data_IF_465933271056
#
_entry.id   IF_465933271056
#
_cell.length_a   1.000
_cell.length_b   1.000
_cell.length_c   1.000
_cell.angle_alpha   90.00
_cell.angle_beta   90.00
_cell.angle_gamma   90.00
#
_symmetry.space_group_name_H-M   'P 1'
#
loop_
_entity.id
_entity.type
_entity.pdbx_description
1 polymer ?
#
# COMPACT_ATOMS: atom_id res chain seq x y z
N UNK A 1 2.34 -16.47 1.90
CA UNK A 1 2.72 -15.72 1.30
C UNK A 1 4.29 -15.66 1.23
N UNK A 2 5.23 -15.51 0.47
CA UNK A 2 6.60 -16.23 0.02
C UNK A 2 7.59 -15.03 0.69
N UNK A 3 8.81 -15.07 0.44
CA UNK A 3 9.74 -14.58 1.42
C UNK A 3 9.66 -13.12 0.32
N UNK A 4 9.65 -12.75 -0.58
CA UNK A 4 9.55 -11.54 -1.64
C UNK A 4 8.18 -11.39 -2.64
N UNK A 5 6.99 -11.72 -1.76
CA UNK A 5 5.98 -11.13 -2.31
C UNK A 5 5.80 -9.85 -0.67
N UNK A 6 4.61 -9.18 -1.31
CA UNK A 6 4.03 -8.47 -0.32
C UNK A 6 2.45 -7.99 -0.98
N UNK A 7 1.62 -7.48 -0.02
CA UNK A 7 0.05 -7.08 -0.20
C UNK A 7 0.05 -5.99 0.00
N UNK A 8 0.01 -5.13 -0.89
CA UNK A 8 -0.65 -3.70 -0.82
C UNK A 8 -2.10 -3.44 -1.23
N UNK A 9 -2.52 -2.46 -0.37
CA UNK A 9 -3.86 -1.76 -0.30
C UNK A 9 -3.36 -0.25 -0.35
N UNK A 10 -4.20 0.14 -1.67
CA UNK A 10 -4.72 1.90 -1.82
C UNK A 10 -5.92 2.53 -1.05
N UNK A 11 -5.56 3.52 -0.42
CA UNK A 11 -7.05 3.92 -0.29
C UNK A 11 -6.98 6.10 -0.43
N UNK A 12 -8.00 6.70 -0.92
CA UNK A 12 -7.77 8.13 -0.53
C UNK A 12 -8.63 8.40 0.67
N UNK A 13 -7.10 8.45 1.71
CA UNK A 13 -7.37 8.57 2.77
C UNK A 13 -7.70 10.33 3.38
N UNK A 14 -8.89 11.07 2.39
CA UNK A 14 -9.25 12.29 3.16
C UNK A 14 -9.15 12.22 4.78
N UNK A 15 -9.58 11.13 5.39
CA UNK A 15 -9.86 11.51 6.91
C UNK A 15 -8.70 11.43 7.66
N UNK A 16 -7.77 11.55 7.13
CA UNK A 16 -6.37 11.37 7.36
C UNK A 16 -5.40 12.84 7.62
N UNK A 17 -6.03 13.34 6.94
CA UNK A 17 -5.97 14.93 7.32
C UNK A 17 -6.60 15.51 8.08
N UNK A 18 -6.13 16.83 8.75
CA UNK A 18 -6.96 18.08 9.76
C UNK A 18 -7.99 18.23 8.87
N UNK A 19 -9.41 18.56 9.35
CA UNK A 19 -9.96 18.65 8.83
C UNK A 19 -10.47 20.07 7.61
N UNK A 20 -9.66 21.15 8.00
CA UNK A 20 -9.23 22.34 7.47
C UNK A 20 -8.36 22.34 6.34
N UNK A 21 -7.88 21.20 6.06
CA UNK A 21 -7.49 21.15 4.69
C UNK A 21 -7.85 19.53 3.97
N UNK A 22 -8.54 19.19 4.29
CA UNK A 22 -9.33 18.28 3.67
C UNK A 22 -10.25 18.93 2.44
N UNK A 23 -10.63 18.46 1.81
CA UNK A 23 -11.34 18.66 0.28
C UNK A 23 -13.12 19.13 0.76
N UNK A 24 -13.62 20.29 0.24
CA UNK A 24 -14.75 20.46 0.89
C UNK A 24 -15.68 19.79 0.01
N UNK A 25 -17.15 18.93 0.62
CA UNK A 25 -17.90 18.72 -0.28
C UNK A 25 -18.46 19.17 -0.95
N UNK A 26 -18.50 20.65 -1.14
CA UNK A 26 -19.57 21.53 -1.62
C UNK A 26 -18.62 22.12 -3.03
N UNK A 27 -19.04 21.69 -3.79
CA UNK A 27 -19.76 22.20 -4.86
C UNK A 27 -19.49 20.87 -6.34
N UNK A 28 -20.92 20.65 -6.47
CA UNK A 28 -20.99 20.11 -7.56
C UNK A 28 -20.38 19.90 -8.56
N UNK A 29 -19.00 19.21 -9.01
CA UNK A 29 -18.26 18.80 -10.03
C UNK A 29 -17.15 19.84 -9.85
N UNK A 30 -16.53 19.76 -8.62
CA UNK A 30 -15.15 20.42 -8.49
C UNK A 30 -14.62 20.00 -7.26
N UNK A 31 -14.32 19.26 -6.75
CA UNK A 31 -13.51 19.29 -5.91
C UNK A 31 -11.97 19.95 -5.85
N UNK A 32 -12.33 20.84 -4.65
CA UNK A 32 -11.05 21.81 -4.40
C UNK A 32 -10.56 21.67 -3.06
N UNK A 33 -8.91 21.06 -3.11
CA UNK A 33 -8.39 20.59 -1.97
C UNK A 33 -7.53 19.94 -1.80
N UNK A 34 -6.70 19.51 -0.99
CA UNK A 34 -5.62 18.19 -1.03
C UNK A 34 -6.07 17.26 -0.88
N UNK A 35 -5.76 16.29 -1.61
CA UNK A 35 -6.38 15.09 -1.90
C UNK A 35 -5.04 14.00 -1.70
N UNK A 36 -5.33 13.06 -0.73
CA UNK A 36 -4.29 12.25 -0.24
C UNK A 36 -4.44 10.80 -0.96
N UNK A 37 -2.99 9.78 -1.19
CA UNK A 37 -3.95 8.22 -1.58
C UNK A 37 -2.01 8.01 -0.37
N UNK A 38 -3.33 6.83 -0.01
CA UNK A 38 -2.50 6.03 1.37
C UNK A 38 -1.99 4.93 0.40
N UNK A 39 -0.73 4.31 0.23
CA UNK A 39 -0.51 2.93 0.11
C UNK A 39 -0.13 2.26 1.41
N UNK A 40 -0.72 1.05 1.91
CA UNK A 40 0.24 0.52 2.86
C UNK A 40 0.37 -1.00 2.11
N UNK A 41 1.89 -1.50 3.08
CA UNK A 41 2.54 -2.60 2.70
C UNK A 41 2.38 -3.82 3.59
N UNK A 42 2.48 -5.08 3.49
CA UNK A 42 2.56 -5.87 4.35
C UNK A 42 3.74 -7.03 3.74
N UNK A 43 4.32 -7.44 4.52
CA UNK A 43 5.41 -8.79 3.86
C UNK A 43 5.79 -9.54 4.89
N UNK A 44 6.27 -10.54 5.16
CA UNK A 44 6.78 -12.01 5.36
C UNK A 44 8.29 -11.83 5.80
N UNK A 45 8.91 -11.60 6.93
CA UNK A 45 10.29 -11.29 7.35
C UNK A 45 10.95 -12.57 7.13
N UNK A 46 12.36 -12.37 6.30
CA UNK A 46 12.90 -13.59 5.81
C UNK A 46 13.85 -14.64 7.34
N UNK A 47 13.71 -13.75 8.55
CA UNK A 47 14.33 -14.72 9.59
C UNK A 47 13.77 -15.35 9.89
N UNK A 48 13.77 -16.72 9.77
CA UNK A 48 13.60 -18.10 10.72
C UNK A 48 14.69 -17.65 11.81
N UNK A 49 14.44 -16.87 12.93
CA UNK A 49 15.10 -17.17 13.89
C UNK A 49 15.59 -18.65 14.27
N UNK A 50 16.27 -19.56 13.81
CA UNK A 50 16.45 -20.79 14.70
C UNK A 50 16.87 -20.69 15.91
N UNK A 51 16.03 -20.96 17.10
CA UNK A 51 16.04 -20.77 18.83
C UNK A 51 17.07 -22.06 18.55
N UNK A 52 18.11 -21.65 18.66
CA UNK A 52 19.22 -22.66 19.38
C UNK A 52 18.46 -22.79 20.89
N UNK A 53 16.93 -23.45 20.89
CA UNK A 53 17.63 -24.58 22.52
C UNK A 53 17.40 -26.20 22.08
N UNK A 54 18.62 -26.20 22.78
CA UNK A 54 19.07 -27.65 22.57
C UNK A 54 17.88 -28.53 23.53
N UNK A 55 17.72 -29.78 22.82
CA UNK A 55 16.92 -31.44 23.72
C UNK A 55 15.34 -30.90 23.00
N UNK A 56 15.42 -31.90 21.62
CA UNK A 56 14.44 -32.18 21.29
C UNK A 56 12.44 -32.19 20.98
N UNK A 57 12.14 -30.86 20.62
CA UNK A 57 11.24 -30.72 19.92
C UNK A 57 11.34 -29.36 18.95
N UNK A 58 11.23 -29.58 17.82
CA UNK A 58 11.41 -28.51 16.77
C UNK A 58 10.21 -28.09 16.85
N UNK A 59 10.14 -27.40 17.77
CA UNK A 59 9.05 -25.58 17.74
C UNK A 59 9.19 -24.54 16.38
N UNK A 60 8.61 -24.62 15.17
CA UNK A 60 8.32 -23.82 14.13
C UNK A 60 8.22 -22.71 15.16
N UNK A 61 8.85 -21.30 14.61
CA UNK A 61 7.96 -20.14 15.07
C UNK A 61 7.40 -19.49 14.33
N UNK A 62 6.02 -18.68 14.95
CA UNK A 62 5.40 -18.48 13.60
C UNK A 62 5.89 -17.14 13.04
N UNK A 63 5.41 -17.16 11.70
CA UNK A 63 5.97 -16.27 10.71
C UNK A 63 5.68 -14.35 11.01
N UNK A 64 6.99 -14.00 10.97
CA UNK A 64 7.08 -12.82 11.77
C UNK A 64 6.65 -11.36 10.27
N UNK A 65 5.74 -11.09 10.30
CA UNK A 65 5.27 -9.92 9.21
C UNK A 65 5.83 -8.19 9.43
N UNK A 66 6.36 -7.97 8.45
CA UNK A 66 6.35 -6.38 8.78
C UNK A 66 5.45 -5.50 7.53
N UNK A 67 5.23 -4.29 8.37
CA UNK A 67 4.38 -3.37 7.32
C UNK A 67 5.00 -2.12 7.67
N UNK A 68 4.95 -1.52 6.04
CA UNK A 68 4.96 -0.25 5.68
C UNK A 68 3.82 0.89 5.22
N UNK A 69 3.81 2.23 5.24
CA UNK A 69 2.97 3.07 4.83
C UNK A 69 3.23 4.67 4.37
N UNK A 70 2.86 4.73 2.84
CA UNK A 70 3.25 5.87 2.26
C UNK A 70 2.16 6.54 1.59
N UNK A 71 2.09 7.68 1.79
CA UNK A 71 1.54 8.90 1.49
C UNK A 71 1.97 9.78 0.50
N UNK A 72 1.24 9.98 -0.41
CA UNK A 72 1.02 10.78 -1.48
C UNK A 72 0.12 11.99 -1.34
N UNK A 73 0.38 13.15 -1.19
CA UNK A 73 -0.70 14.21 -1.07
C UNK A 73 -0.40 15.26 -2.64
N UNK A 74 -1.78 15.29 -3.07
CA UNK A 74 -1.67 15.89 -3.90
C UNK A 74 -2.73 17.47 -3.67
N UNK A 75 -2.04 18.36 -4.09
CA UNK A 75 -2.64 19.31 -3.92
C UNK A 75 -3.85 20.44 -4.80
N UNK A 76 -4.29 19.08 -5.73
CA UNK A 76 -5.18 19.48 -6.89
C UNK A 76 -5.80 17.79 -7.17
N UNK A 77 -6.26 17.06 -7.14
CA UNK A 77 -7.33 15.86 -7.59
C UNK A 77 -8.42 15.22 -7.35
N UNK A 78 -8.84 15.04 -8.86
CA UNK A 78 -10.67 14.71 -8.75
C UNK A 78 -10.75 13.00 -8.37
N UNK A 79 -9.54 12.33 -8.07
CA UNK A 79 -9.33 10.74 -7.33
C UNK A 79 -10.03 10.08 -8.53
N UNK A 80 -9.50 10.40 -9.70
CA UNK A 80 -10.02 9.88 -10.95
C UNK A 80 -9.25 8.18 -10.75
N UNK A 81 -9.35 7.45 -11.72
CA UNK A 81 -8.46 5.90 -12.11
C UNK A 81 -6.78 6.68 -12.11
N UNK A 82 -6.80 7.62 -13.09
CA UNK A 82 -5.66 8.30 -13.63
C UNK A 82 -4.84 8.81 -12.83
N UNK A 83 -5.58 9.49 -11.38
CA UNK A 83 -5.20 9.84 -10.74
C UNK A 83 -4.40 8.89 -9.45
N UNK A 84 -5.36 7.88 -9.33
CA UNK A 84 -4.75 6.90 -8.91
C UNK A 84 -3.89 5.88 -8.83
N UNK A 85 -3.64 5.48 -10.44
CA UNK A 85 -2.89 4.97 -11.02
C UNK A 85 -1.69 5.64 -10.98
N UNK A 86 -1.53 7.19 -11.10
CA UNK A 86 -0.25 8.42 -11.27
C UNK A 86 0.14 8.11 -9.52
N UNK A 87 -0.12 8.31 -8.59
CA UNK A 87 -0.03 8.31 -7.25
C UNK A 87 0.45 6.85 -6.49
N UNK A 88 -0.21 5.42 -7.39
CA UNK A 88 -0.42 4.41 -6.74
C UNK A 88 1.61 4.01 -7.13
N UNK A 89 1.50 4.30 -8.75
CA UNK A 89 2.73 4.47 -8.92
C UNK A 89 4.07 5.10 -8.38
N UNK A 90 4.24 6.13 -7.92
CA UNK A 90 4.76 7.01 -7.11
C UNK A 90 4.98 6.12 -6.13
N UNK A 91 4.32 6.11 -5.33
CA UNK A 91 4.66 5.24 -3.83
C UNK A 91 4.69 3.92 -4.15
N UNK A 92 4.43 3.02 -5.24
CA UNK A 92 5.13 1.81 -5.71
C UNK A 92 6.63 1.97 -6.07
N UNK A 93 6.96 2.76 -6.47
CA UNK A 93 8.47 2.79 -7.31
C UNK A 93 9.51 3.46 -5.79
N UNK A 94 8.35 3.85 -5.01
CA UNK A 94 9.41 4.65 -3.74
C UNK A 94 9.64 3.07 -2.58
N UNK A 95 8.33 2.03 -2.52
CA UNK A 95 8.37 1.00 -1.88
C UNK A 95 9.30 0.28 -2.39
N UNK A 96 9.48 -0.44 -3.54
CA UNK A 96 10.32 -0.82 -4.18
C UNK A 96 12.33 -0.77 -3.96
N UNK A 97 12.07 0.69 -3.93
CA UNK A 97 13.14 1.22 -3.40
C UNK A 97 13.71 0.99 -2.42
N UNK A 98 13.12 1.36 -1.62
CA UNK A 98 13.41 0.78 -0.51
C UNK A 98 13.49 -0.72 0.29
N UNK A 99 12.66 -1.27 -0.57
CA UNK A 99 12.61 -2.87 0.31
C UNK A 99 13.01 -3.97 -1.64
N UNK A 100 14.11 -3.44 -1.97
CA UNK A 100 13.95 -4.14 -3.18
C UNK A 100 14.05 -5.62 -3.62
N UNK A 101 14.20 -6.27 -2.18
CA UNK A 101 13.90 -7.76 -1.62
C UNK A 101 12.91 -8.00 -2.89
N UNK A 102 11.56 -7.62 -2.39
CA UNK A 102 10.10 -7.86 -2.48
C UNK A 102 9.84 -8.04 -4.39
N UNK A 103 10.07 -8.99 -4.64
CA UNK A 103 9.65 -9.06 -6.19
C UNK A 103 8.10 -8.37 -7.19
N UNK A 104 7.07 -9.31 -6.09
CA UNK A 104 6.00 -9.55 -5.98
C UNK A 104 5.37 -8.65 -5.55
N UNK A 105 4.15 -7.99 -6.06
CA UNK A 105 2.89 -7.10 -5.10
C UNK A 105 1.84 -7.60 -5.56
N UNK A 106 1.29 -7.81 -4.36
CA UNK A 106 -0.09 -8.60 -4.96
C UNK A 106 -1.40 -7.41 -3.89
N UNK A 107 -1.59 -6.41 -5.52
CA UNK A 107 -2.30 -5.07 -5.19
C UNK A 107 -3.84 -5.67 -5.01
N UNK A 108 -4.54 -5.11 -3.69
CA UNK A 108 -5.89 -4.85 -3.48
C UNK A 108 -6.44 -3.26 -3.42
N UNK A 109 -7.64 -2.95 -4.12
CA UNK A 109 -7.96 -1.82 -3.31
C UNK A 109 -9.62 -1.81 -2.54
N UNK A 110 -9.86 -0.93 -1.58
CA UNK A 110 -10.83 -0.82 -1.52
C UNK A 110 -12.13 0.09 -1.33
N UNK A 111 -11.85 0.96 -2.54
CA UNK A 111 -12.69 1.49 -2.71
C UNK A 111 -13.52 0.58 -4.50
N UNK A 112 -15.21 0.61 -4.33
CA UNK A 112 -16.02 -0.27 -4.70
C UNK A 112 -15.62 0.39 -6.68
N UNK A 113 -14.86 0.55 -7.40
CA UNK A 113 -14.48 0.51 -8.34
C UNK A 113 -13.04 0.76 -9.44
N UNK A 114 -11.95 1.69 -8.36
CA UNK A 114 -11.31 2.46 -9.65
C UNK A 114 -10.12 1.46 -9.76
N UNK A 115 -10.03 0.11 -9.60
CA UNK A 115 -9.41 -0.60 -10.65
C UNK A 115 -9.99 -1.97 -10.78
N UNK A 116 -10.12 -1.67 -12.23
CA UNK A 116 -10.95 -3.17 -12.33
C UNK A 116 -10.27 -4.46 -12.22
N UNK A 117 -10.08 -4.81 -11.41
CA UNK A 117 -9.53 -6.71 -10.81
C UNK A 117 -9.86 -7.20 -12.25
N UNK A 118 -8.82 -6.90 -13.11
CA UNK A 118 -8.27 -7.99 -14.35
C UNK A 118 -7.04 -7.37 -14.64
N UNK A 119 -6.48 -8.72 -14.10
CA UNK A 119 -4.87 -8.95 -13.83
C UNK A 119 -4.72 -8.33 -15.84
N UNK A 120 -3.58 -7.49 -14.74
CA UNK A 120 -2.67 -6.94 -15.71
C UNK A 120 -1.36 -7.16 -15.48
N UNK A 121 -0.84 -8.42 -16.37
CA UNK A 121 0.53 -8.88 -15.92
C UNK A 121 1.39 -7.81 -16.21
N UNK A 122 2.24 -7.39 -14.80
CA UNK A 122 3.41 -6.38 -15.49
C UNK A 122 4.69 -6.94 -16.05
N UNK A 123 4.53 -6.75 -17.28
CA UNK A 123 5.66 -6.74 -18.39
C UNK A 123 7.09 -6.40 -17.79
#
# INVERSE_FOLDING_TARGET
MNNDDAFCTFDWGQKILPQEYREGQNAYFGKKGMSVLVGSFAWKDSTTKLSNTAITTTSLSPPTYSTESYIVAITDAAQTELDTLSAGEIITKQFKTDYPHIKKLHKRTDNAGNFSSHATPEV
#
